data_IF_191477924116
#
_entry.id   IF_191477924116
#
_cell.length_a   1.000
_cell.length_b   1.000
_cell.length_c   1.000
_cell.angle_alpha   90.00
_cell.angle_beta   90.00
_cell.angle_gamma   90.00
#
_symmetry.space_group_name_H-M   'P 1'
#
loop_
_entity.id
_entity.type
_entity.pdbx_description
1 polymer ?
#
# COMPACT_ATOMS: atom_id res chain seq x y z
N UNK A 1 15.45 -32.62 30.25
CA UNK A 1 14.10 -31.56 29.99
C UNK A 1 14.55 -30.32 29.56
N UNK A 2 14.09 -30.11 28.40
CA UNK A 2 14.56 -29.29 27.18
C UNK A 2 13.17 -28.63 27.50
N UNK A 3 13.45 -27.35 27.66
CA UNK A 3 12.47 -26.22 27.71
C UNK A 3 12.10 -26.01 26.21
N UNK A 4 10.75 -25.78 25.82
CA UNK A 4 10.89 -25.19 24.55
C UNK A 4 11.18 -23.81 24.33
N UNK A 5 11.81 -23.45 22.90
CA UNK A 5 12.32 -22.72 22.66
C UNK A 5 10.86 -21.27 22.23
N UNK A 6 10.89 -20.59 23.19
CA UNK A 6 10.19 -19.14 22.90
C UNK A 6 10.45 -18.66 21.51
N UNK A 7 9.12 -18.80 20.09
CA UNK A 7 9.23 -18.19 19.05
C UNK A 7 8.99 -16.60 18.94
N UNK A 8 9.81 -15.90 19.88
CA UNK A 8 9.57 -14.58 19.05
C UNK A 8 9.00 -13.89 17.66
N UNK A 9 7.29 -13.22 18.24
CA UNK A 9 6.85 -12.81 17.33
C UNK A 9 7.65 -11.98 16.20
N UNK A 10 7.97 -12.18 15.22
CA UNK A 10 8.45 -11.66 14.05
C UNK A 10 7.95 -10.39 13.97
N UNK A 11 8.50 -9.21 14.48
CA UNK A 11 7.81 -7.89 14.17
C UNK A 11 7.75 -7.61 12.42
N UNK A 12 6.45 -6.78 11.84
CA UNK A 12 6.27 -6.87 11.06
C UNK A 12 7.41 -6.08 9.81
N UNK A 13 8.17 -6.70 8.86
CA UNK A 13 8.94 -6.10 8.39
C UNK A 13 8.22 -4.60 7.66
N UNK A 14 8.38 -3.43 8.14
CA UNK A 14 7.83 -1.91 7.74
C UNK A 14 9.26 -1.34 6.62
N UNK A 15 8.49 -1.19 5.64
CA UNK A 15 9.50 0.04 5.13
C UNK A 15 8.95 1.62 5.36
N UNK A 16 9.75 3.00 5.36
CA UNK A 16 9.44 3.91 5.91
C UNK A 16 10.19 5.02 4.56
N UNK A 17 9.10 5.85 4.65
CA UNK A 17 9.60 6.68 3.56
C UNK A 17 9.13 7.93 3.84
N UNK A 18 9.89 9.26 3.75
CA UNK A 18 9.46 10.70 4.32
C UNK A 18 9.27 11.59 2.95
N UNK A 19 7.84 11.72 3.11
CA UNK A 19 7.22 13.04 2.13
C UNK A 19 7.51 13.90 2.84
N UNK A 20 7.68 14.92 1.56
CA UNK A 20 8.55 16.57 2.01
C UNK A 20 7.73 17.82 0.59
N UNK A 21 7.01 18.49 0.90
CA UNK A 21 7.17 19.52 -0.29
C UNK A 21 7.82 20.20 -0.47
N UNK A 22 8.01 20.98 -1.46
CA UNK A 22 9.21 22.05 -1.41
C UNK A 22 8.26 23.44 -1.38
N UNK A 23 9.12 24.43 -0.87
CA UNK A 23 8.17 25.91 -0.65
C UNK A 23 8.93 26.73 -1.62
N UNK A 24 9.74 26.03 -2.56
CA UNK A 24 10.30 26.85 -4.13
C UNK A 24 8.77 27.66 -4.83
N UNK A 25 8.48 28.24 -4.80
CA UNK A 25 7.37 29.15 -5.35
C UNK A 25 7.11 28.53 -6.47
N UNK A 26 7.68 27.81 -7.51
CA UNK A 26 7.98 27.78 -9.11
C UNK A 26 7.13 26.34 -9.22
N UNK A 27 7.04 24.91 -8.00
CA UNK A 27 7.70 23.83 -8.68
C UNK A 27 6.48 22.58 -8.14
N UNK A 28 5.58 23.32 -6.82
CA UNK A 28 4.46 23.00 -6.26
C UNK A 28 4.89 21.35 -6.03
N UNK A 29 6.39 20.49 -5.80
CA UNK A 29 7.03 20.01 -5.98
C UNK A 29 6.80 18.80 -4.39
N UNK A 30 6.32 17.66 -4.60
CA UNK A 30 6.39 17.11 -3.40
C UNK A 30 7.65 15.47 -3.62
N UNK A 31 8.42 16.02 -2.69
CA UNK A 31 9.39 14.54 -2.86
C UNK A 31 9.32 13.50 -1.83
N UNK A 32 9.51 12.30 -2.56
CA UNK A 32 9.45 11.06 -1.54
C UNK A 32 11.32 10.13 -1.38
N UNK A 33 11.07 10.38 -0.05
CA UNK A 33 12.51 9.54 0.44
C UNK A 33 12.79 8.65 1.24
N UNK A 34 13.65 8.01 1.05
CA UNK A 34 13.60 6.41 2.39
C UNK A 34 13.74 6.88 3.23
N UNK A 35 13.29 6.56 4.78
CA UNK A 35 13.69 7.32 5.93
C UNK A 35 15.29 6.59 5.95
N UNK A 36 15.55 7.34 6.77
CA UNK A 36 17.58 7.68 6.69
C UNK A 36 18.37 7.44 5.44
N UNK A 37 17.47 8.26 4.31
CA UNK A 37 18.50 8.32 3.36
C UNK A 37 17.95 9.76 2.99
N UNK A 38 18.80 10.61 2.11
CA UNK A 38 18.87 11.93 1.27
C UNK A 38 18.39 11.77 -0.04
N UNK A 39 18.43 10.73 -0.22
CA UNK A 39 18.37 9.97 -1.88
C UNK A 39 16.53 10.42 -1.69
N UNK A 40 16.30 11.16 -3.21
CA UNK A 40 14.81 11.24 -3.81
C UNK A 40 14.63 10.05 -4.36
N UNK A 41 13.52 9.19 -4.31
CA UNK A 41 12.94 8.07 -4.54
C UNK A 41 12.53 8.48 -6.02
N UNK A 42 11.01 8.88 -5.78
CA UNK A 42 9.98 9.15 -6.33
C UNK A 42 10.14 11.10 -6.18
N UNK A 43 9.52 11.72 -7.19
CA UNK A 43 8.90 13.05 -6.70
C UNK A 43 7.45 13.10 -7.24
N UNK A 44 6.94 14.10 -6.93
CA UNK A 44 5.36 14.28 -7.66
C UNK A 44 5.47 15.85 -8.04
N UNK A 45 5.04 16.07 -9.43
CA UNK A 45 4.85 17.39 -10.27
C UNK A 45 3.23 17.99 -10.43
N UNK A 46 2.86 19.22 -10.84
CA UNK A 46 1.57 19.29 -10.81
C UNK A 46 1.65 20.17 -12.06
N UNK A 47 0.64 19.83 -13.09
CA UNK A 47 0.57 20.31 -14.21
C UNK A 47 -0.95 20.58 -14.33
N UNK A 48 -1.08 21.85 -14.72
CA UNK A 48 -2.99 22.54 -14.64
C UNK A 48 -2.80 22.34 -16.42
N UNK A 49 -3.99 21.90 -16.76
CA UNK A 49 -4.62 21.90 -18.23
C UNK A 49 -5.71 22.54 -18.01
N UNK A 50 -6.18 22.78 -19.53
CA UNK A 50 -8.17 23.42 -19.55
C UNK A 50 -8.86 23.06 -18.58
N UNK A 51 -9.35 21.59 -17.94
CA UNK A 51 -10.39 21.16 -17.82
C UNK A 51 -9.99 19.96 -16.40
N UNK A 52 -8.39 19.90 -16.40
CA UNK A 52 -7.97 18.66 -15.49
C UNK A 52 -6.38 19.17 -14.59
N UNK A 53 -6.83 19.28 -13.68
CA UNK A 53 -5.19 18.84 -12.94
C UNK A 53 -4.38 17.57 -12.93
N UNK A 54 -3.54 18.05 -13.60
CA UNK A 54 -2.61 16.45 -13.89
C UNK A 54 -1.67 16.51 -13.27
N UNK A 55 -0.82 15.31 -12.20
CA UNK A 55 -0.06 15.33 -11.32
C UNK A 55 0.85 14.13 -11.91
N UNK A 56 1.72 14.54 -11.91
CA UNK A 56 3.17 13.22 -12.75
C UNK A 56 4.17 12.58 -11.30
N UNK A 57 3.66 11.24 -11.15
CA UNK A 57 4.24 10.94 -10.10
C UNK A 57 6.00 10.37 -10.65
N UNK A 58 6.92 10.48 -10.76
CA UNK A 58 8.28 10.41 -11.59
C UNK A 58 9.14 9.53 -10.25
N UNK A 59 9.77 8.53 -10.94
CA UNK A 59 10.97 7.72 -10.72
C UNK A 59 11.90 8.87 -10.50
N UNK A 60 12.53 9.20 -9.85
CA UNK A 60 13.86 10.03 -9.43
C UNK A 60 15.09 9.64 -10.20
N UNK A 61 15.33 8.65 -10.52
CA UNK A 61 16.65 8.21 -11.52
C UNK A 61 16.76 7.73 -12.61
N UNK A 62 15.69 7.34 -13.20
CA UNK A 62 15.28 7.01 -14.76
C UNK A 62 14.48 7.85 -15.33
N UNK A 63 13.83 9.35 -14.38
CA UNK A 63 12.93 10.07 -15.07
C UNK A 63 11.56 9.32 -15.94
N UNK A 64 11.59 8.64 -15.60
CA UNK A 64 10.16 8.06 -15.96
C UNK A 64 8.84 8.17 -14.76
N UNK A 65 7.92 8.56 -15.70
CA UNK A 65 6.56 8.54 -14.80
C UNK A 65 6.26 7.09 -14.61
N UNK A 66 6.13 7.04 -13.35
CA UNK A 66 5.44 5.14 -13.12
C UNK A 66 4.07 5.83 -13.03
N UNK A 67 2.78 6.84 -12.40
CA UNK A 67 1.44 7.01 -12.43
C UNK A 67 1.69 8.41 -12.62
N UNK A 68 0.25 8.84 -12.77
CA UNK A 68 -0.55 10.19 -13.45
C UNK A 68 -1.76 10.02 -12.58
N UNK A 69 -1.92 11.23 -11.68
CA UNK A 69 -3.53 11.46 -11.18
C UNK A 69 -3.73 12.89 -11.61
N UNK A 70 -4.94 12.26 -11.37
CA UNK A 70 -6.25 13.13 -12.59
C UNK A 70 -7.49 13.39 -11.72
N UNK A 71 -7.84 14.85 -11.86
CA UNK A 71 -8.69 15.12 -10.88
C UNK A 71 -9.67 16.67 -11.52
N UNK A 72 -10.66 16.33 -11.77
CA UNK A 72 -11.18 17.98 -12.48
C UNK A 72 -10.48 19.61 -12.17
N UNK A 73 -11.00 20.60 -12.34
CA UNK A 73 -10.93 22.07 -11.85
C UNK A 73 -12.05 21.95 -11.22
N UNK A 74 -13.15 20.92 -11.90
CA UNK A 74 -14.66 21.78 -11.71
C UNK A 74 -15.46 20.50 -11.07
N UNK A 75 -15.86 20.15 -9.93
CA UNK A 75 -16.82 18.96 -9.65
C UNK A 75 -15.61 17.68 -9.19
N UNK A 76 -15.61 16.81 -9.35
CA UNK A 76 -15.53 15.95 -8.72
C UNK A 76 -15.12 14.42 -9.13
N UNK A 77 -14.12 13.88 -9.42
CA UNK A 77 -13.52 12.67 -9.44
C UNK A 77 -12.20 12.31 -9.37
N UNK A 78 -11.72 10.94 -8.56
CA UNK A 78 -10.19 11.13 -8.88
C UNK A 78 -9.69 9.59 -9.56
N UNK A 79 -9.12 9.80 -10.51
CA UNK A 79 -8.21 8.70 -10.90
C UNK A 79 -7.01 8.39 -11.15
N UNK A 80 -6.19 7.22 -11.26
CA UNK A 80 -4.83 7.24 -11.07
C UNK A 80 -4.78 6.45 -12.35
N UNK A 81 -3.50 6.68 -12.75
CA UNK A 81 -3.11 5.99 -14.60
C UNK A 81 -1.77 5.80 -14.47
N UNK A 82 -1.43 4.36 -15.74
CA UNK A 82 -0.30 4.19 -15.61
C UNK A 82 0.46 4.17 -16.58
N UNK A 83 1.46 4.60 -17.18
CA UNK A 83 1.81 3.84 -18.44
C UNK A 83 2.20 3.04 -19.16
N UNK A 84 2.11 1.95 -18.43
CA UNK A 84 2.15 0.58 -18.40
C UNK A 84 0.89 -0.22 -18.42
N UNK A 85 -0.70 0.88 -18.53
CA UNK A 85 -2.05 0.19 -18.77
C UNK A 85 -2.40 0.48 -20.11
N UNK A 86 -3.17 -0.41 -20.79
CA UNK A 86 -4.17 -0.18 -22.17
C UNK A 86 -4.87 1.48 -22.29
N UNK A 87 -4.45 2.04 -23.46
CA UNK A 87 -4.89 3.42 -23.19
C UNK A 87 -6.70 3.04 -22.90
N UNK A 88 -6.91 4.68 -22.02
CA UNK A 88 -8.39 4.40 -21.41
C UNK A 88 -8.31 3.65 -19.87
N UNK A 89 -7.54 3.06 -19.69
CA UNK A 89 -7.42 2.40 -18.44
C UNK A 89 -7.02 3.12 -17.08
N UNK A 90 -7.61 2.88 -16.26
CA UNK A 90 -7.55 3.41 -14.85
C UNK A 90 -7.97 3.22 -13.61
N UNK A 91 -7.55 3.62 -12.41
CA UNK A 91 -8.29 3.03 -11.30
C UNK A 91 -9.29 4.12 -10.92
N UNK A 92 -10.15 3.94 -10.69
CA UNK A 92 -11.25 5.50 -10.01
C UNK A 92 -10.66 5.04 -8.27
N UNK A 93 -10.50 6.62 -7.67
CA UNK A 93 -10.84 6.39 -5.75
C UNK A 93 -12.21 7.43 -5.79
N UNK A 94 -12.86 6.56 -5.86
CA UNK A 94 -14.28 7.10 -5.14
C UNK A 94 -14.74 6.96 -3.39
N UNK A 95 -15.73 8.10 -3.35
CA UNK A 95 -16.12 7.92 -2.17
C UNK A 95 -17.07 6.88 -1.59
N UNK A 96 -17.06 6.35 -0.19
CA UNK A 96 -17.89 5.51 -0.04
C UNK A 96 -19.48 5.38 -0.20
N UNK A 97 -20.71 4.79 -0.22
CA UNK A 97 -22.24 5.24 -0.43
C UNK A 97 -22.39 6.04 1.23
N UNK A 98 -23.41 7.11 1.06
CA UNK A 98 -23.35 7.58 1.97
C UNK A 98 -24.29 6.76 3.65
N UNK A 99 -24.64 5.17 3.42
CA UNK A 99 -24.64 4.52 4.46
C UNK A 99 -23.71 3.49 4.64
N UNK A 100 -22.45 4.19 4.68
CA UNK A 100 -21.46 2.70 4.64
C UNK A 100 -20.49 3.14 5.94
N UNK A 101 -20.11 2.41 6.73
CA UNK A 101 -19.72 2.35 8.08
C UNK A 101 -18.29 2.92 7.95
N UNK A 102 -17.44 3.44 6.99
CA UNK A 102 -16.46 4.01 7.18
C UNK A 102 -16.69 5.27 6.91
N UNK A 103 -15.12 6.09 7.80
CA UNK A 103 -15.35 7.63 8.48
C UNK A 103 -15.30 8.13 7.18
N UNK A 104 -15.58 9.49 7.92
CA UNK A 104 -16.07 10.61 6.56
C UNK A 104 -14.96 10.98 5.95
N UNK A 105 -14.64 10.94 4.74
CA UNK A 105 -13.62 11.20 3.70
C UNK A 105 -12.74 10.17 3.70
N UNK A 106 -13.25 9.15 3.13
CA UNK A 106 -12.44 8.02 3.48
C UNK A 106 -13.11 7.69 1.81
N UNK A 107 -11.77 7.12 0.82
CA UNK A 107 -11.81 6.52 -0.41
C UNK A 107 -11.56 5.34 -0.84
N UNK A 108 -12.34 4.97 -1.79
CA UNK A 108 -12.41 2.89 -2.11
C UNK A 108 -11.53 3.06 -3.61
N UNK A 109 -11.23 2.19 -3.32
CA UNK A 109 -10.46 1.86 -5.50
C UNK A 109 -10.31 0.07 -5.07
N UNK A 110 -9.97 -0.49 -6.16
CA UNK A 110 -10.25 -1.97 -6.78
C UNK A 110 -8.87 -2.01 -7.02
N UNK A 111 -8.05 -2.67 -6.92
CA UNK A 111 -6.83 -3.16 -7.71
C UNK A 111 -6.83 -5.10 -7.82
N UNK A 112 -5.90 -4.96 -9.19
CA UNK A 112 -5.20 -6.79 -8.94
C UNK A 112 -4.15 -6.74 -8.53
N UNK A 113 -4.68 -7.78 -7.74
CA UNK A 113 -3.42 -8.51 -6.72
C UNK A 113 -3.23 -9.77 -6.59
N UNK A 114 -2.34 -10.51 -6.21
CA UNK A 114 -1.73 -12.09 -6.21
C UNK A 114 -3.09 -11.96 -5.23
N UNK A 115 -3.26 -13.86 -5.05
CA UNK A 115 -4.21 -14.29 -4.39
C UNK A 115 -3.15 -14.98 -3.14
N UNK A 116 -3.36 -14.74 -2.06
CA UNK A 116 -2.61 -15.29 -0.80
C UNK A 116 -2.93 -17.14 -1.15
N UNK A 117 -1.85 -17.59 -1.72
CA UNK A 117 -1.43 -18.78 -1.25
C UNK A 117 -1.24 -19.24 0.19
N UNK A 118 -2.24 -19.60 0.50
CA UNK A 118 -1.88 -20.28 2.03
C UNK A 118 -0.72 -21.09 1.93
N UNK A 119 0.04 -21.16 2.06
CA UNK A 119 1.53 -22.25 2.16
C UNK A 119 1.08 -23.65 2.58
N UNK A 120 1.01 -24.56 1.54
CA UNK A 120 0.98 -25.69 0.95
C UNK A 120 1.70 -26.55 2.31
N UNK A 121 1.08 -27.28 3.45
CA UNK A 121 1.86 -28.00 4.59
C UNK A 121 2.80 -28.64 3.94
N UNK A 122 2.80 -29.37 2.67
CA UNK A 122 3.56 -30.23 2.04
C UNK A 122 4.99 -29.57 1.18
N UNK A 123 5.01 -28.57 1.39
CA UNK A 123 6.30 -27.94 0.16
C UNK A 123 7.61 -27.66 1.12
N UNK A 124 7.25 -27.41 2.35
CA UNK A 124 8.68 -27.66 3.50
C UNK A 124 9.40 -28.83 3.92
N UNK A 125 9.18 -29.81 3.07
CA UNK A 125 9.71 -31.05 3.03
C UNK A 125 10.81 -31.37 2.01
N UNK A 126 10.46 -30.52 0.32
CA UNK A 126 11.23 -30.51 -0.24
C UNK A 126 12.51 -29.78 -0.44
N UNK A 127 12.71 -28.45 0.54
CA UNK A 127 14.16 -27.42 0.33
C UNK A 127 15.26 -28.13 1.30
N UNK A 128 15.74 -29.43 1.58
CA UNK A 128 16.15 -30.03 2.34
C UNK A 128 17.13 -30.94 1.40
N UNK A 129 17.85 -30.77 0.35
CA UNK A 129 18.65 -31.66 -0.02
C UNK A 129 19.47 -30.64 -0.77
N UNK A 130 20.07 -29.64 -0.45
CA UNK A 130 21.63 -29.18 -1.37
C UNK A 130 22.92 -29.92 -0.63
N UNK A 131 22.60 -30.92 -0.95
CA UNK A 131 24.15 -32.01 -0.70
C UNK A 131 25.47 -30.91 -1.14
N UNK A 132 25.67 -30.52 -0.12
CA UNK A 132 27.28 -29.89 -0.33
C UNK A 132 28.37 -31.16 -0.72
N UNK A 133 28.24 -31.27 -1.93
CA UNK A 133 29.70 -32.06 -2.43
C UNK A 133 30.72 -31.15 -2.49
N UNK A 134 31.94 -31.10 -1.46
CA UNK A 134 33.37 -30.55 -1.73
C UNK A 134 33.95 -31.64 -2.96
N UNK A 135 34.21 -31.28 -3.88
CA UNK A 135 35.56 -31.56 -4.68
C UNK A 135 36.50 -31.19 -4.42
N UNK A 136 37.58 -31.36 -4.97
CA UNK A 136 39.40 -30.88 -5.21
C UNK A 136 39.40 -30.30 -5.86
N UNK A 137 40.03 -29.14 -5.94
CA UNK A 137 40.36 -28.48 -7.03
C UNK A 137 41.43 -29.03 -8.27
N UNK A 138 40.48 -29.03 -9.43
CA UNK A 138 40.77 -29.78 -10.56
C UNK A 138 41.55 -28.54 -11.36
N UNK A 139 42.77 -28.39 -11.86
CA UNK A 139 43.51 -27.27 -12.44
C UNK A 139 42.74 -27.00 -14.04
N UNK A 140 43.19 -25.47 -14.11
CA UNK A 140 42.10 -25.07 -14.98
C UNK A 140 42.69 -25.69 -16.57
N UNK A 141 41.83 -25.83 -17.44
CA UNK A 141 42.43 -26.60 -18.74
C UNK A 141 42.31 -25.43 -19.76
N UNK A 142 43.81 -25.25 -20.65
CA UNK A 142 43.62 -24.39 -21.65
C UNK A 142 43.11 -23.84 -22.21
N UNK A 143 42.30 -22.92 -22.37
CA UNK A 143 41.09 -22.07 -23.13
C UNK A 143 41.46 -22.29 -24.71
N UNK A 144 41.25 -23.10 -25.26
CA UNK A 144 41.46 -22.72 -26.82
C UNK A 144 39.60 -22.14 -27.10
N UNK A 145 40.10 -21.26 -28.10
CA UNK A 145 38.84 -20.57 -28.30
C UNK A 145 38.64 -21.15 -28.98
N UNK A 146 37.29 -21.83 -30.01
CA UNK A 146 36.81 -22.00 -30.78
C UNK A 146 35.84 -21.31 -31.21
N UNK A 147 35.74 -20.55 -32.40
CA UNK A 147 34.22 -20.06 -32.46
C UNK A 147 32.90 -20.73 -32.62
N UNK A 148 32.19 -20.56 -32.26
CA UNK A 148 30.52 -21.08 -32.23
C UNK A 148 30.37 -21.51 -33.60
N UNK A 149 30.47 -22.39 -33.45
CA UNK A 149 29.45 -23.25 -34.58
C UNK A 149 28.45 -23.11 -34.45
N UNK A 150 27.44 -22.99 -35.60
CA UNK A 150 25.71 -22.39 -36.03
C UNK A 150 24.96 -23.75 -35.03
N UNK A 151 25.59 -24.85 -34.93
CA UNK A 151 24.40 -25.91 -33.96
C UNK A 151 24.62 -25.59 -32.83
N UNK A 152 25.74 -24.67 -32.08
CA UNK A 152 25.75 -24.68 -30.61
C UNK A 152 24.53 -23.48 -30.44
N UNK A 153 24.49 -22.31 -31.03
CA UNK A 153 23.10 -21.30 -31.24
C UNK A 153 22.79 -21.72 -31.33
N UNK A 154 21.60 -22.80 -32.08
CA UNK A 154 20.55 -23.74 -32.06
C UNK A 154 20.01 -24.61 -31.02
N UNK A 155 21.15 -25.31 -30.60
CA UNK A 155 20.89 -25.76 -29.60
C UNK A 155 20.87 -25.24 -27.98
N UNK A 156 21.27 -23.78 -27.86
CA UNK A 156 21.41 -22.64 -26.74
C UNK A 156 19.77 -22.18 -27.08
N UNK A 157 19.29 -21.85 -28.10
CA UNK A 157 18.29 -21.50 -28.49
C UNK A 157 16.80 -22.11 -28.05
N UNK A 158 16.90 -23.59 -28.54
CA UNK A 158 15.88 -24.90 -27.82
C UNK A 158 16.12 -24.79 -26.51
N UNK A 159 17.33 -24.93 -26.20
CA UNK A 159 17.39 -24.62 -24.47
C UNK A 159 16.80 -23.96 -23.89
N UNK A 160 16.58 -22.14 -24.55
CA UNK A 160 16.34 -21.06 -23.94
C UNK A 160 14.47 -21.30 -24.44
N UNK A 161 13.92 -22.20 -24.96
CA UNK A 161 12.75 -21.95 -25.34
C UNK A 161 12.27 -23.46 -24.30
N UNK A 162 13.09 -23.91 -23.86
CA UNK A 162 12.64 -24.89 -22.98
C UNK A 162 12.75 -24.23 -21.26
N UNK A 163 12.45 -23.25 -21.21
CA UNK A 163 12.62 -22.44 -20.01
C UNK A 163 11.26 -22.77 -19.65
N UNK A 164 10.56 -23.51 -18.75
CA UNK A 164 9.22 -23.83 -17.67
C UNK A 164 9.16 -22.54 -17.67
N UNK A 165 8.09 -21.70 -18.80
CA UNK A 165 7.09 -20.96 -18.43
C UNK A 165 5.98 -20.68 -16.78
N UNK A 166 7.22 -20.32 -16.26
CA UNK A 166 6.45 -20.00 -14.85
C UNK A 166 5.66 -19.26 -14.77
N UNK A 167 4.21 -20.04 -14.44
CA UNK A 167 2.92 -19.93 -15.07
C UNK A 167 2.83 -18.40 -13.91
N UNK A 168 2.21 -17.62 -14.29
CA UNK A 168 2.26 -16.31 -13.46
C UNK A 168 1.00 -16.45 -12.40
N UNK A 169 1.50 -16.08 -10.97
CA UNK A 169 0.66 -16.46 -9.96
C UNK A 169 -0.95 -16.10 -10.36
N UNK A 170 -1.51 -16.57 -10.22
CA UNK A 170 -3.34 -16.34 -9.76
C UNK A 170 -3.32 -15.05 -8.90
N UNK A 171 -4.36 -14.02 -10.00
CA UNK A 171 -4.57 -12.79 -9.53
C UNK A 171 -6.19 -12.58 -9.02
N UNK A 172 -6.74 -11.78 -8.35
CA UNK A 172 -7.82 -11.65 -7.78
C UNK A 172 -7.79 -10.07 -7.68
N UNK A 173 -9.05 -9.39 -7.76
CA UNK A 173 -9.38 -8.26 -7.66
C UNK A 173 -9.59 -7.69 -6.02
N UNK A 174 -8.95 -6.90 -5.36
CA UNK A 174 -9.06 -6.61 -4.12
C UNK A 174 -9.66 -5.21 -3.87
N UNK A 175 -10.44 -5.05 -2.84
CA UNK A 175 -10.87 -3.57 -2.71
C UNK A 175 -10.14 -3.03 -1.57
N UNK A 176 -9.55 -1.99 -1.70
CA UNK A 176 -8.90 -1.47 -0.40
C UNK A 176 -10.26 0.18 -0.28
N UNK A 177 -9.59 0.72 0.94
CA UNK A 177 -10.43 1.94 1.69
C UNK A 177 -8.65 2.66 2.19
N UNK A 178 -8.88 3.34 1.66
CA UNK A 178 -8.49 5.05 2.41
C UNK A 178 -9.08 5.64 3.56
N UNK A 179 -8.46 5.95 4.66
CA UNK A 179 -9.81 6.72 5.45
C UNK A 179 -8.70 7.60 6.58
N UNK A 180 -9.06 8.67 6.86
CA UNK A 180 -8.27 9.36 7.69
C UNK A 180 -8.02 8.58 8.73
N UNK A 181 -7.09 8.84 9.95
CA UNK A 181 -7.10 8.67 11.13
C UNK A 181 -8.13 9.02 12.16
N UNK A 182 -9.05 8.75 12.21
CA UNK A 182 -10.43 8.78 13.27
C UNK A 182 -9.28 8.93 14.89
N UNK A 183 -9.00 9.68 15.03
CA UNK A 183 -8.35 10.13 16.27
C UNK A 183 -10.14 9.79 16.90
N UNK A 184 -10.55 8.56 17.23
CA UNK A 184 -11.02 7.97 18.35
C UNK A 184 -10.26 8.51 19.34
N UNK A 185 -10.74 9.66 19.54
CA UNK A 185 -10.72 9.87 21.57
C UNK A 185 -11.92 8.77 21.41
N UNK A 186 -12.00 7.47 22.09
CA UNK A 186 -11.95 6.61 23.09
C UNK A 186 -11.95 7.60 24.41
N UNK A 187 -13.03 8.20 24.25
CA UNK A 187 -13.22 8.85 26.08
C UNK A 187 -13.07 7.45 27.04
N UNK A 188 -12.14 7.47 27.36
CA UNK A 188 -11.73 6.98 28.70
C UNK A 188 -12.66 7.90 29.74
N UNK A 189 -14.24 6.50 30.42
CA UNK A 189 -14.70 7.61 31.55
C UNK A 189 -13.38 7.22 32.48
N UNK A 190 -12.69 8.88 32.24
CA UNK A 190 -11.35 9.31 33.39
C UNK A 190 -12.16 10.59 34.00
N UNK A 191 -12.32 10.67 35.24
CA UNK A 191 -12.32 11.59 36.18
C UNK A 191 -12.27 12.85 35.57
N UNK A 192 -13.19 14.49 36.21
CA UNK A 192 -13.32 15.48 35.73
C UNK A 192 -12.11 16.26 36.22
N UNK A 193 -11.24 15.85 37.03
CA UNK A 193 -9.69 16.26 37.20
C UNK A 193 -8.51 16.53 36.13
N UNK A 194 -8.56 15.04 35.42
CA UNK A 194 -7.60 15.09 34.08
C UNK A 194 -7.84 16.35 33.06
N UNK A 195 -8.99 16.67 32.86
CA UNK A 195 -9.41 16.91 31.84
C UNK A 195 -8.88 18.63 31.79
N UNK A 196 -8.69 19.11 32.96
CA UNK A 196 -7.57 20.58 33.04
C UNK A 196 -6.26 20.14 32.41
N UNK A 197 -5.91 19.37 32.79
CA UNK A 197 -4.08 19.29 31.94
C UNK A 197 -4.17 18.61 30.82
N UNK A 198 -4.75 18.00 30.20
CA UNK A 198 -4.81 17.61 28.73
C UNK A 198 -5.09 18.61 28.01
N UNK A 199 -5.84 19.79 28.07
CA UNK A 199 -6.15 20.85 27.29
C UNK A 199 -4.48 22.32 27.59
N UNK A 200 -3.41 22.11 28.47
CA UNK A 200 -2.54 22.27 28.92
C UNK A 200 -1.50 22.16 27.74
N UNK A 201 -1.80 20.72 27.56
CA UNK A 201 -0.63 20.05 26.76
C UNK A 201 -0.41 19.87 25.12
N UNK A 202 -1.89 20.24 24.84
CA UNK A 202 -2.75 20.12 23.23
C UNK A 202 -2.72 21.62 22.92
N UNK A 203 -1.29 22.67 23.06
CA UNK A 203 -1.58 23.85 22.27
C UNK A 203 -1.35 23.23 20.37
N UNK A 204 -2.37 23.94 19.98
CA UNK A 204 -2.98 24.00 18.26
C UNK A 204 -2.45 23.20 17.68
N UNK A 205 -3.52 22.14 17.94
CA UNK A 205 -3.20 20.93 16.72
C UNK A 205 -4.18 21.61 15.57
N UNK A 206 -3.54 21.78 14.32
CA UNK A 206 -3.98 21.78 13.46
C UNK A 206 -4.62 20.83 12.51
N UNK A 207 -5.12 20.97 11.58
CA UNK A 207 -5.65 19.64 10.88
C UNK A 207 -4.92 18.04 10.69
N UNK A 208 -4.84 17.44 11.52
CA UNK A 208 -3.75 16.09 11.13
C UNK A 208 -4.44 15.26 9.94
N UNK A 209 -3.33 15.56 8.83
CA UNK A 209 -3.53 14.76 7.55
C UNK A 209 -3.40 13.37 7.94
N UNK A 210 -3.28 12.71 9.03
CA UNK A 210 -3.03 11.28 9.15
C UNK A 210 -3.85 10.40 8.91
N UNK A 211 -3.36 9.07 7.61
CA UNK A 211 -4.51 8.56 7.67
C UNK A 211 -3.91 7.02 7.36
N UNK A 212 -4.92 5.93 7.00
CA UNK A 212 -4.16 4.56 6.26
C UNK A 212 -4.99 3.96 5.32
N UNK A 213 -4.28 3.15 4.88
CA UNK A 213 -5.03 2.49 3.75
C UNK A 213 -4.90 0.73 4.69
N UNK A 214 -6.00 0.41 3.78
CA UNK A 214 -6.15 -1.23 4.45
C UNK A 214 -7.22 -2.11 3.22
N UNK A 215 -7.06 -3.30 3.33
CA UNK A 215 -8.10 -4.03 2.27
C UNK A 215 -9.23 -3.91 3.06
N UNK A 216 -10.17 -4.10 2.24
CA UNK A 216 -11.66 -4.30 2.77
C UNK A 216 -11.94 -5.76 2.85
N UNK A 217 -12.26 -6.31 3.96
CA UNK A 217 -12.71 -7.65 4.18
C UNK A 217 -13.31 -8.01 2.86
N UNK A 218 -13.48 -9.28 2.17
CA UNK A 218 -14.38 -9.95 1.29
C UNK A 218 -15.81 -9.59 2.50
N UNK A 219 -16.79 -9.16 2.49
CA UNK A 219 -18.16 -9.85 3.68
C UNK A 219 -18.13 -11.28 3.12
N UNK A 220 -18.07 -12.33 4.35
CA UNK A 220 -18.34 -13.26 4.24
C UNK A 220 -19.92 -13.28 4.10
N UNK A 221 -19.83 -14.08 2.56
CA UNK A 221 -21.31 -14.08 2.52
C UNK A 221 -22.05 -15.23 3.71
N UNK A 222 -23.15 -15.60 3.10
CA UNK A 222 -24.26 -16.30 4.42
C UNK A 222 -23.31 -17.56 4.19
N UNK A 223 -23.33 -18.62 4.44
CA UNK A 223 -23.45 -19.66 4.45
C UNK A 223 -24.28 -20.51 4.28
N UNK A 224 -24.76 -20.81 2.86
CA UNK A 224 -25.77 -21.51 3.13
C UNK A 224 -25.46 -22.93 3.45
N UNK A 225 -25.56 -23.13 4.23
CA UNK A 225 -25.60 -24.53 4.76
C UNK A 225 -26.75 -25.28 4.28
N UNK A 226 -26.47 -26.07 3.22
CA UNK A 226 -27.15 -27.02 2.23
C UNK A 226 -27.35 -28.35 3.14
N UNK A 227 -28.70 -28.78 3.10
CA UNK A 227 -29.91 -29.80 3.49
C UNK A 227 -29.69 -30.27 5.19
N UNK A 228 -30.68 -30.15 6.02
CA UNK A 228 -31.15 -30.53 6.25
C UNK A 228 -32.40 -30.78 7.52
N UNK A 229 -33.85 -30.86 7.07
CA UNK A 229 -35.17 -30.41 7.97
C UNK A 229 -35.27 -30.97 9.35
N UNK A 230 -34.72 -30.45 10.37
CA UNK A 230 -35.09 -31.31 11.77
C UNK A 230 -35.33 -29.76 12.78
N UNK A 231 -36.35 -29.63 13.45
CA UNK A 231 -37.36 -28.55 14.19
C UNK A 231 -36.59 -28.92 15.81
N UNK A 232 -35.79 -28.10 15.50
CA UNK A 232 -35.86 -28.02 17.44
C UNK A 232 -35.25 -26.43 18.04
N UNK A 233 -36.20 -26.10 19.07
CA UNK A 233 -36.26 -24.67 19.45
C UNK A 233 -35.03 -24.46 20.64
N UNK A 234 -33.87 -24.12 20.82
CA UNK A 234 -33.19 -23.43 21.67
C UNK A 234 -32.10 -22.12 21.57
N UNK A 235 -32.39 -21.56 21.95
CA UNK A 235 -31.63 -20.01 21.93
C UNK A 235 -30.51 -19.65 21.36
N UNK A 236 -30.41 -19.08 20.47
CA UNK A 236 -29.52 -18.40 19.75
C UNK A 236 -28.89 -17.51 20.48
N UNK A 237 -28.23 -17.43 21.31
CA UNK A 237 -27.22 -16.46 21.86
C UNK A 237 -26.39 -16.15 20.60
N UNK A 238 -26.72 -15.17 19.93
CA UNK A 238 -25.70 -14.59 18.82
C UNK A 238 -24.63 -14.36 19.80
N UNK A 239 -23.37 -15.25 19.69
CA UNK A 239 -22.12 -14.87 19.74
C UNK A 239 -21.32 -13.62 19.00
N UNK A 240 -21.49 -12.08 19.13
CA UNK A 240 -20.57 -10.93 18.09
C UNK A 240 -19.65 -11.40 18.33
N UNK A 241 -18.58 -12.50 17.29
CA UNK A 241 -17.34 -12.51 17.13
C UNK A 241 -16.95 -10.97 16.64
N UNK A 242 -15.80 -10.67 17.25
CA UNK A 242 -14.61 -9.55 16.89
C UNK A 242 -14.61 -8.88 15.89
N UNK A 243 -14.89 -7.81 15.03
CA UNK A 243 -14.89 -7.83 13.59
C UNK A 243 -12.84 -8.26 13.30
N UNK A 244 -12.71 -9.53 12.47
CA UNK A 244 -11.00 -9.21 12.07
C UNK A 244 -10.77 -8.07 11.56
N UNK A 245 -9.72 -7.28 12.55
CA UNK A 245 -9.55 -5.98 12.17
C UNK A 245 -8.49 -6.65 11.35
N UNK A 246 -8.23 -6.07 9.76
CA UNK A 246 -6.89 -6.04 8.75
C UNK A 246 -5.83 -5.84 9.10
N UNK A 247 -4.93 -5.76 9.15
CA UNK A 247 -4.17 -4.71 9.61
C UNK A 247 -3.53 -3.53 8.86
N UNK A 248 -3.45 -2.20 8.39
CA UNK A 248 -3.32 -1.68 7.83
C UNK A 248 -2.00 -1.63 6.93
N UNK A 249 -1.96 -1.40 5.52
CA UNK A 249 -0.75 -1.79 4.11
C UNK A 249 -0.02 -0.86 4.53
N UNK A 250 -0.75 0.15 4.79
CA UNK A 250 0.25 1.80 4.39
C UNK A 250 -0.50 2.81 5.63
N UNK A 251 0.19 3.59 6.33
CA UNK A 251 0.38 4.24 7.33
C UNK A 251 0.67 5.33 6.53
N UNK A 252 0.17 6.60 6.90
CA UNK A 252 0.90 8.09 6.87
C UNK A 252 0.48 9.06 7.87
N UNK A 253 1.83 8.86 8.57
CA UNK A 253 2.02 9.94 9.56
C UNK A 253 2.07 11.30 9.23
N UNK A 254 1.04 12.56 9.71
CA UNK A 254 1.53 13.84 9.58
C UNK A 254 2.46 14.28 10.37
N UNK A 255 3.34 14.61 9.98
CA UNK A 255 4.48 15.89 10.49
C UNK A 255 4.62 17.16 10.60
N UNK A 256 3.71 17.68 9.85
CA UNK A 256 3.60 19.47 9.27
C UNK A 256 3.47 20.28 10.76
N UNK A 257 4.68 20.83 10.68
CA UNK A 257 4.73 21.32 12.00
C UNK A 257 3.62 22.59 11.97
N UNK A 258 3.16 23.03 12.98
CA UNK A 258 2.24 24.21 13.15
C UNK A 258 2.22 25.54 12.41
N UNK A 259 3.34 25.82 12.14
CA UNK A 259 3.72 27.28 11.72
C UNK A 259 4.07 27.45 10.04
N UNK A 260 3.98 26.18 9.73
CA UNK A 260 4.18 26.11 8.19
C UNK A 260 3.05 25.44 7.59
N UNK A 261 2.67 27.44 7.09
CA UNK A 261 1.19 27.32 5.92
C UNK A 261 1.74 26.67 4.79
N UNK A 262 1.59 25.88 3.99
CA UNK A 262 1.47 25.33 2.73
C UNK A 262 2.55 24.09 2.26
N UNK A 263 3.19 24.09 3.24
CA UNK A 263 4.22 22.93 3.35
C UNK A 263 3.12 21.51 3.67
N UNK A 264 3.47 20.45 3.29
CA UNK A 264 3.03 19.14 4.00
C UNK A 264 4.52 18.21 4.00
N UNK A 265 4.76 17.50 5.03
CA UNK A 265 5.90 16.60 5.80
C UNK A 265 4.98 15.85 6.36
N UNK A 266 5.95 14.40 6.20
CA UNK A 266 5.13 13.42 7.14
C UNK A 266 5.85 11.91 6.60
N UNK A 267 5.73 11.35 7.56
CA UNK A 267 5.76 9.77 6.91
C UNK A 267 5.15 8.94 6.38
N UNK A 268 4.90 8.00 5.31
CA UNK A 268 4.44 6.60 4.96
C UNK A 268 5.24 5.70 5.50
N UNK A 269 4.71 4.33 6.50
CA UNK A 269 5.09 3.30 6.86
C UNK A 269 4.43 2.35 5.91
N UNK A 270 4.96 1.07 5.28
CA UNK A 270 4.60 -0.13 4.07
C UNK A 270 4.91 -1.38 4.81
N UNK A 271 3.97 -1.65 5.26
CA UNK A 271 3.95 -3.42 5.72
C UNK A 271 4.70 -4.25 4.28
N UNK A 272 6.10 -4.39 4.33
CA UNK A 272 6.81 -5.44 3.46
C UNK A 272 6.11 -6.16 3.06
N UNK A 273 5.73 -7.17 3.99
CA UNK A 273 5.03 -8.71 4.15
C UNK A 273 3.81 -8.87 3.27
N UNK A 274 2.90 -7.41 3.98
CA UNK A 274 1.50 -7.32 2.82
C UNK A 274 1.63 -7.08 1.70
N UNK A 275 2.52 -5.96 1.35
CA UNK A 275 3.33 -5.33 0.01
C UNK A 275 3.38 -6.70 -1.14
N UNK A 276 4.46 -7.72 -0.50
CA UNK A 276 4.96 -8.90 -1.22
C UNK A 276 3.91 -9.72 -1.55
N UNK A 277 3.18 -9.63 -0.95
CA UNK A 277 2.05 -10.73 -0.51
C UNK A 277 0.58 -10.77 -1.46
N UNK A 278 0.88 -9.13 -1.77
CA UNK A 278 -0.23 -8.58 -2.94
C UNK A 278 0.49 -8.26 -4.13
N UNK A 279 1.50 -8.59 -4.41
CA UNK A 279 2.50 -8.18 -5.57
C UNK A 279 2.35 -7.09 -6.36
N UNK A 280 2.09 -6.28 -5.57
CA UNK A 280 1.95 -4.75 -6.35
C UNK A 280 3.20 -4.05 -6.03
N UNK A 281 3.40 -3.07 -6.67
CA UNK A 281 4.76 -2.04 -6.05
C UNK A 281 4.95 -0.98 -5.75
N UNK A 282 5.68 -0.97 -4.15
CA UNK A 282 5.51 0.28 -3.45
C UNK A 282 5.37 1.78 -4.41
N UNK A 283 5.63 2.08 -5.36
CA UNK A 283 5.26 3.14 -6.32
C UNK A 283 3.65 3.34 -6.71
N UNK A 284 3.50 2.30 -6.36
CA UNK A 284 1.65 2.59 -6.29
C UNK A 284 0.88 2.79 -5.34
N UNK A 285 1.01 2.44 -4.35
CA UNK A 285 0.97 2.55 -2.81
C UNK A 285 1.20 3.91 -2.30
N UNK A 286 2.26 4.22 -2.92
CA UNK A 286 2.53 5.90 -2.35
C UNK A 286 1.93 6.76 -3.35
N UNK A 287 1.86 6.55 -4.57
CA UNK A 287 1.35 7.19 -5.65
C UNK A 287 -0.57 7.56 -4.73
N UNK A 288 -1.05 6.77 -4.44
CA UNK A 288 -2.22 6.57 -3.62
C UNK A 288 -2.37 7.39 -2.87
N UNK A 289 -1.39 7.12 -1.19
CA UNK A 289 -1.00 7.70 -0.33
C UNK A 289 -0.80 9.37 -0.28
N UNK A 290 0.16 9.81 -1.35
CA UNK A 290 -0.13 11.13 -1.92
C UNK A 290 -1.49 11.74 -2.74
N UNK A 291 -1.83 10.73 -3.18
CA UNK A 291 -3.50 11.35 -3.93
C UNK A 291 -4.68 11.90 -2.99
N UNK A 292 -4.66 10.86 -1.95
CA UNK A 292 -5.63 10.47 -0.69
C UNK A 292 -5.01 11.97 -0.12
N UNK A 293 -3.61 12.24 0.12
CA UNK A 293 -3.19 13.49 1.19
C UNK A 293 -3.36 14.94 0.58
N UNK A 294 -3.62 14.94 -0.75
CA UNK A 294 -4.21 16.16 -1.60
C UNK A 294 -5.71 16.19 -1.35
N UNK A 295 -6.61 15.42 -1.42
CA UNK A 295 -7.59 15.45 -1.27
C UNK A 295 -8.11 15.91 0.23
N UNK A 296 -7.56 15.16 0.87
CA UNK A 296 -7.57 16.26 2.60
C UNK A 296 -6.96 17.33 2.50
N UNK A 297 -6.38 17.55 1.61
CA UNK A 297 -6.01 19.20 1.98
C UNK A 297 -6.76 19.98 1.40
N UNK A 298 -7.89 19.67 0.39
CA UNK A 298 -8.75 20.50 -0.82
C UNK A 298 -10.10 20.01 0.14
N UNK A 299 -10.65 19.35 0.94
CA UNK A 299 -11.48 19.27 1.65
C UNK A 299 -11.31 20.04 2.70
N UNK A 300 -10.59 20.70 3.71
CA UNK A 300 -10.15 21.15 4.41
C UNK A 300 -10.13 22.52 3.81
N UNK A 301 -9.65 23.13 2.93
CA UNK A 301 -9.70 24.15 2.23
C UNK A 301 -11.22 24.63 1.78
N UNK A 302 -12.02 23.88 1.30
CA UNK A 302 -13.21 23.59 0.63
C UNK A 302 -14.23 24.13 2.54
N UNK A 303 -13.89 23.14 3.20
CA UNK A 303 -15.26 23.60 4.48
C UNK A 303 -14.54 24.85 5.01
N UNK A 304 -13.25 25.12 5.68
CA UNK A 304 -13.18 26.67 5.49
C UNK A 304 -13.39 27.91 4.83
N UNK A 305 -13.66 27.72 3.26
CA UNK A 305 -14.10 28.39 2.58
C UNK A 305 -15.86 28.92 3.10
N UNK A 306 -16.32 27.47 3.14
CA UNK A 306 -18.26 27.68 3.69
C UNK A 306 -18.38 28.08 5.17
N UNK A 307 -17.09 28.38 5.71
CA UNK A 307 -17.39 29.01 7.32
C UNK A 307 -17.34 30.56 7.26
N UNK A 308 -16.49 31.11 6.05
CA UNK A 308 -16.36 32.06 6.40
C UNK A 308 -17.56 33.03 5.81
#
# INVERSE_FOLDING_TARGET
MSLPSHVEPSTPKMTRYVVQSSDVLEDLKVNVMLENSDKIVWFKERFLEEEEIIEHFVHNESRRIQWTMHRPRNGWYIRIRSPAFPPGAFIPLIPPLPNSLHPSGALLFSSRTNIPIAPDPDVSARASTSTAHSYPPTPPPAVVVHPPTPASVQAKLEQAQGKQRLHPPPTQVTEFVVAPYASEVLKPEMSFFHRAFSLLKSSTAGPSYSFTLARVAPASGPIYVSGSPMPSPVDSTVSLTAPVTIPPLLTFHDRTPVMMVSTVTGLIEVDQAEEALLGVDSSFWIAVALTYLEFLQEKESYLAALSD
#
